data_IF_954495083046
#
_entry.id   IF_954495083046
#
_cell.length_a   1.000
_cell.length_b   1.000
_cell.length_c   1.000
_cell.angle_alpha   90.00
_cell.angle_beta   90.00
_cell.angle_gamma   90.00
#
_symmetry.space_group_name_H-M   'P 1'
#
loop_
_entity.id
_entity.type
_entity.pdbx_description
1 polymer ?
#
# COMPACT_ATOMS: atom_id res chain seq x y z
N UNK A 1 5.79 11.59 -3.25
CA UNK A 1 6.12 10.21 -3.67
C UNK A 1 6.67 9.63 -2.59
N UNK A 2 6.54 8.51 -1.06
CA UNK A 2 7.39 8.40 -0.07
C UNK A 2 7.84 7.26 -0.70
N UNK A 3 9.00 6.49 0.51
CA UNK A 3 9.73 5.43 0.53
C UNK A 3 8.95 4.31 0.33
N UNK A 4 7.75 4.15 1.15
CA UNK A 4 6.36 3.38 0.98
C UNK A 4 6.27 3.14 -0.20
N UNK A 5 6.23 4.28 -1.33
CA UNK A 5 5.74 3.92 -2.55
C UNK A 5 6.51 3.51 -3.26
N UNK A 6 7.71 3.84 -3.36
CA UNK A 6 8.77 3.32 -4.16
C UNK A 6 8.70 2.06 -4.07
N UNK A 7 9.25 1.51 -2.35
CA UNK A 7 9.28 0.31 -2.31
C UNK A 7 8.05 -0.73 -2.37
N UNK A 8 6.97 -0.41 -2.26
CA UNK A 8 5.78 -1.00 -2.94
C UNK A 8 5.44 -1.14 -4.56
N UNK A 9 5.96 -0.10 -4.93
CA UNK A 9 5.85 -0.25 -6.84
C UNK A 9 6.92 -1.27 -7.08
N UNK A 10 7.98 -1.11 -6.13
CA UNK A 10 9.24 -2.09 -7.14
C UNK A 10 8.38 -3.75 -6.29
N UNK A 11 7.74 -3.86 -6.07
CA UNK A 11 7.53 -5.26 -5.17
C UNK A 11 8.06 -5.53 -4.38
N UNK A 12 8.94 -4.36 -3.81
CA UNK A 12 9.86 -5.12 -2.25
C UNK A 12 9.47 -5.48 -1.18
N UNK A 13 7.61 -4.95 -0.72
CA UNK A 13 7.19 -5.43 -0.13
C UNK A 13 5.79 -5.91 -0.53
N UNK A 14 5.19 -6.54 0.40
CA UNK A 14 3.57 -7.05 0.49
C UNK A 14 2.85 -5.80 0.78
N UNK A 15 1.55 -5.99 0.06
CA UNK A 15 0.41 -5.20 0.57
C UNK A 15 0.56 -5.26 2.32
N UNK A 16 1.00 -5.86 2.98
CA UNK A 16 0.62 -5.84 4.30
C UNK A 16 1.42 -5.38 5.53
N UNK A 17 2.74 -5.52 4.50
CA UNK A 17 3.59 -4.68 5.06
C UNK A 17 3.87 -3.13 4.97
N UNK A 18 3.12 -2.79 3.27
CA UNK A 18 3.05 -1.54 3.18
C UNK A 18 1.95 -0.98 4.06
N UNK A 19 1.18 -1.25 4.32
CA UNK A 19 0.02 -0.74 5.25
C UNK A 19 0.30 -0.79 6.70
N UNK A 20 1.63 -1.59 7.43
CA UNK A 20 1.96 -1.92 8.00
C UNK A 20 3.35 -0.02 8.68
N UNK A 21 4.12 -0.21 7.61
CA UNK A 21 5.03 0.83 7.37
C UNK A 21 4.57 2.30 7.06
N UNK A 22 2.74 2.40 6.36
CA UNK A 22 2.00 3.60 6.18
C UNK A 22 1.53 3.93 7.69
N UNK A 23 1.39 2.80 8.71
CA UNK A 23 0.72 3.19 9.97
C UNK A 23 1.94 3.79 10.92
N UNK A 24 2.76 3.50 10.88
CA UNK A 24 4.33 3.90 11.75
C UNK A 24 4.23 5.27 10.43
N UNK A 25 4.48 5.33 9.56
CA UNK A 25 4.97 6.72 8.83
C UNK A 25 4.26 8.05 8.73
N UNK A 26 2.68 6.96 9.42
CA UNK A 26 1.40 8.64 8.93
C UNK A 26 1.71 9.59 9.71
N UNK A 27 2.48 9.62 10.94
CA UNK A 27 2.37 10.63 11.80
C UNK A 27 3.49 11.65 10.79
N UNK A 28 4.18 11.58 10.21
CA UNK A 28 5.48 12.66 8.95
C UNK A 28 4.88 12.70 7.70
N UNK A 29 3.81 12.27 7.64
CA UNK A 29 3.42 12.39 6.24
C UNK A 29 2.05 13.22 6.15
N UNK A 30 1.96 13.59 4.95
CA UNK A 30 0.59 14.66 4.63
C UNK A 30 -0.36 13.78 4.72
N UNK A 31 -1.59 13.95 5.45
CA UNK A 31 -3.01 13.19 5.19
C UNK A 31 -3.81 13.50 4.13
N UNK A 32 -3.17 13.82 2.86
CA UNK A 32 -3.78 13.78 1.64
C UNK A 32 -3.01 12.71 1.10
N UNK A 33 -1.58 12.77 1.18
CA UNK A 33 -0.51 11.98 0.98
C UNK A 33 -1.28 9.97 1.09
N UNK A 34 -1.53 10.08 2.61
CA UNK A 34 -1.39 9.62 3.21
C UNK A 34 -3.18 8.57 2.57
N UNK A 35 -3.81 9.31 2.66
CA UNK A 35 -5.23 8.58 1.81
C UNK A 35 -4.85 7.92 0.66
N UNK A 36 -4.40 8.53 -0.45
CA UNK A 36 -3.90 8.19 -1.66
C UNK A 36 -2.98 6.75 -1.72
N UNK A 37 -2.13 6.00 -0.64
CA UNK A 37 -1.43 5.75 -0.52
C UNK A 37 -2.28 4.66 -0.19
N UNK A 38 -3.26 4.56 0.96
CA UNK A 38 -4.04 4.15 1.68
C UNK A 38 -4.92 3.53 0.15
N UNK A 39 -5.33 4.57 -0.70
CA UNK A 39 -6.34 3.84 -2.10
C UNK A 39 -5.86 2.79 -2.83
N UNK A 40 -4.50 2.94 -3.01
CA UNK A 40 -3.27 2.06 -3.63
C UNK A 40 -3.42 0.91 -3.61
N UNK A 41 -3.00 0.47 -1.90
CA UNK A 41 -2.92 -0.52 -1.67
C UNK A 41 -4.45 -1.08 -1.00
N UNK A 42 -5.54 -0.52 -0.91
CA UNK A 42 -6.70 -1.11 -1.16
C UNK A 42 -6.96 -1.76 -2.62
N UNK A 43 -6.87 -1.28 -3.60
CA UNK A 43 -6.67 -1.47 -4.83
C UNK A 43 -6.18 -2.70 -5.18
N UNK A 44 -4.76 -2.38 -4.85
CA UNK A 44 -4.01 -3.54 -5.08
C UNK A 44 -4.30 -4.86 -4.07
N UNK A 45 -4.73 -4.83 -2.92
CA UNK A 45 -4.89 -5.83 -1.85
C UNK A 45 -6.12 -6.62 -2.64
N UNK A 46 -7.72 -5.97 -3.58
CA UNK A 46 -8.88 -6.59 -3.82
C UNK A 46 -7.98 -6.94 -5.48
N UNK A 47 -7.20 -6.59 -5.69
CA UNK A 47 -6.79 -7.29 -7.02
C UNK A 47 -5.91 -8.34 -7.03
N UNK A 48 -5.06 -8.47 -5.52
CA UNK A 48 -4.50 -9.83 -5.56
C UNK A 48 -5.86 -10.93 -5.10
N UNK A 49 -6.56 -10.44 -4.27
CA UNK A 49 -8.02 -11.19 -3.38
C UNK A 49 -8.53 -11.86 -4.94
N UNK A 50 -8.48 -11.25 -6.01
CA UNK A 50 -9.55 -11.80 -7.25
C UNK A 50 -8.65 -12.49 -7.48
N UNK A 51 -7.18 -12.72 -8.08
CA UNK A 51 -5.88 -13.57 -8.58
C UNK A 51 -6.68 -15.23 -7.94
N UNK A 52 -6.76 -14.98 -6.86
CA UNK A 52 -6.96 -16.27 -5.34
C UNK A 52 -8.36 -16.81 -5.72
N UNK A 53 -9.10 -16.61 -6.56
CA UNK A 53 -10.38 -17.00 -6.84
C UNK A 53 -10.59 -17.43 -8.26
N UNK A 54 -10.01 -18.09 -8.97
CA UNK A 54 -10.08 -18.76 -10.07
C UNK A 54 -10.90 -20.46 -10.02
N UNK A 55 -12.14 -20.72 -9.61
CA UNK A 55 -12.33 -21.59 -9.48
C UNK A 55 -12.17 -22.90 -10.72
#
# INVERSE_FOLDING_TARGET
MCLICIEFDRAAMSVKEARRALGEMSVKLDPEHVREVRAKLAEAEAAADDDATDP
#
